data_IF_636865792930
#
_entry.id   IF_636865792930
#
_cell.length_a   1.000
_cell.length_b   1.000
_cell.length_c   1.000
_cell.angle_alpha   90.00
_cell.angle_beta   90.00
_cell.angle_gamma   90.00
#
_symmetry.space_group_name_H-M   'P 1'
#
loop_
_entity.id
_entity.type
_entity.pdbx_description
1 polymer ?
#
# COMPACT_ATOMS: atom_id res chain seq x y z
N UNK A 1 1.58 -5.47 11.91
CA UNK A 1 2.64 -4.73 11.11
C UNK A 1 1.58 -3.03 10.59
N UNK A 2 1.51 -2.07 11.10
CA UNK A 2 0.57 -1.48 10.85
C UNK A 2 0.68 -0.64 9.47
N UNK A 3 -0.81 -0.72 9.05
CA UNK A 3 -1.04 -0.53 7.45
C UNK A 3 -0.46 0.75 7.13
N UNK A 4 -0.44 0.11 5.43
CA UNK A 4 0.25 1.66 5.12
C UNK A 4 -0.43 2.62 5.25
N UNK A 5 -1.61 2.62 5.23
CA UNK A 5 -2.29 3.97 5.17
C UNK A 5 -2.75 4.38 6.57
N UNK A 6 -2.28 5.42 6.83
CA UNK A 6 -2.76 5.87 8.78
C UNK A 6 -4.14 6.32 8.46
N UNK A 7 -5.06 5.70 9.59
CA UNK A 7 -6.72 6.35 9.64
C UNK A 7 -6.59 7.55 9.08
N UNK A 8 -5.66 8.70 9.45
CA UNK A 8 -5.44 10.40 9.31
C UNK A 8 -5.65 10.43 7.59
N UNK A 9 -5.12 9.47 7.04
CA UNK A 9 -4.36 9.48 5.60
C UNK A 9 -5.95 9.35 4.95
N UNK A 10 -6.32 7.89 5.73
CA UNK A 10 -7.66 7.51 5.14
C UNK A 10 -9.01 8.50 4.63
N UNK A 11 -8.88 9.01 6.12
CA UNK A 11 -9.85 10.14 6.37
C UNK A 11 -9.76 11.48 5.15
N UNK A 12 -8.71 11.70 5.17
CA UNK A 12 -8.19 12.91 4.10
C UNK A 12 -8.68 12.20 2.54
N UNK A 13 -8.21 11.36 2.14
CA UNK A 13 -8.67 11.17 0.97
C UNK A 13 -10.71 10.89 1.02
N UNK A 14 -11.03 10.25 2.38
CA UNK A 14 -12.21 9.95 1.94
C UNK A 14 -13.09 10.96 1.82
N UNK A 15 -12.81 12.15 2.62
CA UNK A 15 -13.86 13.66 2.44
C UNK A 15 -13.01 14.21 1.40
N UNK A 16 -11.68 14.35 0.70
CA UNK A 16 -12.04 14.76 -0.69
C UNK A 16 -12.76 13.79 -1.46
N UNK A 17 -12.88 12.61 -1.32
CA UNK A 17 -13.60 11.47 -2.29
C UNK A 17 -15.26 12.06 -2.33
N UNK A 18 -15.87 12.02 -0.54
CA UNK A 18 -16.76 12.82 -0.78
C UNK A 18 -17.26 14.12 -1.32
N UNK A 19 -16.63 15.01 -1.04
CA UNK A 19 -17.09 16.18 -1.59
C UNK A 19 -16.82 16.07 -3.07
N UNK A 20 -15.79 15.91 -4.06
CA UNK A 20 -16.06 15.59 -4.95
C UNK A 20 -17.39 14.76 -5.82
N UNK A 21 -17.85 13.73 -4.88
CA UNK A 21 -18.92 13.00 -5.63
C UNK A 21 -20.05 13.84 -5.11
N UNK A 22 -20.26 14.59 -4.13
CA UNK A 22 -21.73 15.84 -3.61
C UNK A 22 -21.34 17.09 -4.84
N UNK A 23 -20.14 17.20 -5.54
CA UNK A 23 -19.80 18.15 -6.60
C UNK A 23 -20.53 17.64 -8.01
N UNK A 24 -20.81 16.12 -8.00
CA UNK A 24 -20.93 15.57 -9.50
C UNK A 24 -22.27 15.40 -9.54
N UNK A 25 -22.87 14.98 -7.71
CA UNK A 25 -24.27 14.77 -7.65
C UNK A 25 -25.31 15.89 -8.18
N UNK A 26 -24.79 17.28 -7.27
CA UNK A 26 -25.46 18.01 -7.15
C UNK A 26 -25.80 19.00 -8.28
N UNK A 27 -26.41 18.77 -9.57
CA UNK A 27 -26.71 19.09 -10.84
C UNK A 27 -27.91 20.78 -10.77
N UNK A 28 -28.56 20.42 -9.83
CA UNK A 28 -29.64 21.81 -9.72
C UNK A 28 -29.10 22.71 -8.81
N UNK A 29 -28.41 22.51 -7.54
CA UNK A 29 -28.29 23.78 -6.72
C UNK A 29 -26.64 24.41 -6.49
N UNK A 30 -25.63 23.81 -7.54
CA UNK A 30 -24.39 24.25 -7.84
C UNK A 30 -23.85 24.78 -9.25
N UNK A 31 -23.96 26.06 -9.56
CA UNK A 31 -23.74 26.34 -10.75
C UNK A 31 -22.62 26.02 -11.60
N UNK A 32 -22.90 25.42 -12.73
CA UNK A 32 -21.57 25.01 -13.44
C UNK A 32 -20.35 25.60 -13.32
N UNK A 33 -20.24 26.52 -13.65
CA UNK A 33 -18.70 27.38 -13.68
C UNK A 33 -18.01 27.05 -11.84
N UNK A 34 -18.72 27.16 -10.80
CA UNK A 34 -18.38 27.11 -9.60
C UNK A 34 -18.13 25.38 -9.49
N UNK A 35 -18.67 24.72 -10.08
CA UNK A 35 -18.52 23.23 -9.88
C UNK A 35 -17.14 23.08 -10.92
N UNK A 36 -17.22 23.38 -11.93
CA UNK A 36 -15.68 23.34 -12.23
C UNK A 36 -14.60 23.97 -11.51
N UNK A 37 -14.61 25.15 -11.19
CA UNK A 37 -13.82 25.64 -9.87
C UNK A 37 -13.52 24.96 -8.94
N UNK A 38 -14.30 24.45 -8.31
CA UNK A 38 -13.81 23.74 -7.23
C UNK A 38 -13.38 21.79 -7.52
N UNK A 39 -13.71 21.66 -9.14
CA UNK A 39 -13.61 19.73 -9.40
C UNK A 39 -12.37 19.91 -9.50
N UNK A 40 -11.56 20.80 -10.03
CA UNK A 40 -10.48 21.00 -10.83
C UNK A 40 -9.11 20.85 -9.93
N UNK A 41 -8.97 21.75 -8.69
CA UNK A 41 -8.45 22.10 -7.78
C UNK A 41 -8.63 20.19 -6.76
N UNK A 42 -9.76 20.10 -6.93
CA UNK A 42 -9.91 18.63 -5.12
C UNK A 42 -9.24 17.26 -6.29
N UNK A 43 -9.26 17.36 -7.97
CA UNK A 43 -8.80 15.96 -8.87
C UNK A 43 -7.06 16.56 -8.57
N UNK A 44 -6.74 17.71 -8.31
CA UNK A 44 -4.97 17.93 -8.40
C UNK A 44 -4.78 17.79 -7.04
N UNK A 45 -5.51 17.81 -6.18
CA UNK A 45 -5.45 17.38 -4.87
C UNK A 45 -5.47 15.60 -4.47
N UNK A 46 -6.30 14.96 -4.69
CA UNK A 46 -6.57 13.65 -5.06
C UNK A 46 -5.09 13.15 -6.12
N UNK A 47 -4.90 13.90 -6.66
CA UNK A 47 -3.69 12.85 -7.55
C UNK A 47 -2.02 13.18 -6.29
N UNK A 48 -2.04 14.26 -6.44
CA UNK A 48 -1.12 14.84 -5.19
C UNK A 48 -0.79 13.98 -4.00
N UNK A 49 -2.12 13.68 -2.91
CA UNK A 49 -2.12 12.57 -1.73
C UNK A 49 -1.90 11.40 -2.15
N UNK A 50 -2.14 11.22 -3.69
CA UNK A 50 -2.77 9.18 -4.23
C UNK A 50 -0.44 9.15 -4.39
N UNK A 51 -0.09 10.11 -5.34
CA UNK A 51 1.01 10.49 -5.20
C UNK A 51 2.61 10.25 -4.01
N UNK A 52 2.22 11.29 -2.84
CA UNK A 52 2.54 11.29 -1.72
C UNK A 52 2.64 9.81 -1.16
N UNK A 53 1.27 9.23 -1.14
CA UNK A 53 1.17 7.64 -0.51
C UNK A 53 1.86 6.74 -1.35
N UNK A 54 2.00 6.85 -2.17
CA UNK A 54 3.01 5.85 -3.36
C UNK A 54 4.57 6.10 -2.88
N UNK A 55 5.03 7.24 -2.61
CA UNK A 55 6.52 7.76 -2.40
C UNK A 55 6.57 7.37 -1.28
N UNK A 56 5.40 7.45 -0.31
CA UNK A 56 6.08 7.15 1.21
C UNK A 56 5.81 5.51 1.57
N UNK A 57 5.03 5.24 0.34
CA UNK A 57 4.83 3.28 0.33
C UNK A 57 5.96 3.33 -0.28
N UNK A 58 6.67 3.29 -1.60
CA UNK A 58 7.83 2.79 -2.02
C UNK A 58 9.54 3.06 -0.96
N UNK A 59 9.44 4.41 -0.07
CA UNK A 59 10.19 4.81 0.82
C UNK A 59 10.33 3.97 1.90
N UNK A 60 9.78 3.54 2.44
CA UNK A 60 8.95 2.12 3.59
C UNK A 60 10.01 1.34 3.29
N UNK A 61 9.19 0.74 1.82
CA UNK A 61 9.73 -0.69 0.94
C UNK A 61 11.42 -0.87 1.44
N UNK A 62 11.75 0.72 0.47
CA UNK A 62 13.01 0.48 0.22
C UNK A 62 13.66 0.56 1.62
N UNK A 63 13.25 1.09 2.84
CA UNK A 63 13.83 1.47 4.19
C UNK A 63 13.95 -0.38 4.71
N UNK A 64 12.71 -0.73 4.65
CA UNK A 64 12.75 -1.97 5.33
C UNK A 64 13.52 -3.48 4.47
N UNK A 65 13.36 -3.04 2.85
CA UNK A 65 13.85 -4.71 2.52
C UNK A 65 15.29 -4.95 2.84
N UNK A 66 16.63 -4.16 3.40
CA UNK A 66 17.45 -4.44 3.41
C UNK A 66 17.96 -5.02 4.60
N UNK A 67 16.48 -4.93 5.87
CA UNK A 67 16.53 -6.02 6.84
C UNK A 67 16.22 -7.23 6.93
N UNK A 68 15.43 -7.70 5.66
CA UNK A 68 14.98 -9.01 4.99
C UNK A 68 16.34 -9.60 4.76
N UNK A 69 16.06 -10.97 5.25
CA UNK A 69 17.18 -12.24 4.63
C UNK A 69 16.81 -12.44 3.00
N UNK A 70 17.84 -13.08 2.56
CA UNK A 70 18.09 -12.73 1.12
C UNK A 70 16.37 -13.99 0.68
N UNK A 71 16.24 -14.91 1.12
CA UNK A 71 14.71 -15.71 0.93
C UNK A 71 13.65 -14.90 1.20
N UNK A 72 13.46 -14.32 2.02
CA UNK A 72 12.63 -13.19 2.45
C UNK A 72 12.07 -12.17 1.59
N UNK A 73 13.05 -11.38 1.09
CA UNK A 73 13.50 -10.33 0.44
C UNK A 73 12.85 -10.77 -1.69
N UNK A 74 13.41 -12.25 -1.70
CA UNK A 74 13.12 -12.64 -3.23
C UNK A 74 11.50 -13.28 -3.13
N UNK A 75 11.06 -13.53 -2.12
CA UNK A 75 9.81 -13.64 -2.25
C UNK A 75 8.76 -12.93 -2.32
N UNK A 76 9.35 -11.93 -1.29
CA UNK A 76 8.40 -10.44 -1.28
C UNK A 76 8.40 -9.62 -2.16
N UNK A 77 9.75 -9.71 -3.12
CA UNK A 77 9.74 -8.75 -4.43
C UNK A 77 8.38 -9.22 -5.05
N UNK A 78 7.85 -10.26 -5.25
CA UNK A 78 6.81 -10.78 -5.96
C UNK A 78 5.22 -10.55 -5.51
N UNK A 79 5.37 -9.65 -4.55
CA UNK A 79 4.16 -9.53 -3.65
C UNK A 79 3.42 -8.02 -4.11
N UNK A 80 2.58 -8.00 -4.83
CA UNK A 80 1.63 -6.63 -4.84
C UNK A 80 1.40 -6.05 -3.38
N UNK A 81 2.09 -4.94 -3.35
CA UNK A 81 1.49 -4.23 -1.95
C UNK A 81 0.04 -3.71 -2.15
N UNK A 82 -0.63 -4.39 -1.37
CA UNK A 82 -1.92 -3.33 -0.89
C UNK A 82 -2.25 -2.82 0.64
N UNK A 83 -3.38 -3.02 1.25
CA UNK A 83 -2.75 -2.32 2.63
C UNK A 83 -2.03 -2.69 3.56
N UNK A 84 -1.01 -3.80 3.11
CA UNK A 84 0.11 -3.94 4.33
C UNK A 84 1.29 -3.89 2.99
N UNK A 85 2.90 -3.48 3.43
CA UNK A 85 3.73 -2.78 2.22
C UNK A 85 4.30 -4.09 1.39
N UNK A 86 4.22 -5.68 2.17
CA UNK A 86 4.69 -6.39 1.74
C UNK A 86 3.22 -7.99 1.63
N UNK A 87 2.24 -6.98 1.37
CA UNK A 87 0.53 -8.24 1.22
C UNK A 87 0.40 -8.22 3.09
N UNK A 88 -0.69 -8.83 3.04
CA UNK A 88 -1.35 -9.71 4.52
C UNK A 88 -0.37 -10.96 5.38
N UNK A 89 0.29 -11.80 3.94
CA UNK A 89 0.35 -13.12 4.38
C UNK A 89 2.01 -13.29 4.69
N UNK A 90 2.45 -12.07 4.76
CA UNK A 90 4.31 -11.98 5.20
C UNK A 90 4.80 -12.94 6.42
N UNK A 91 3.58 -12.91 7.42
CA UNK A 91 4.09 -14.03 8.53
C UNK A 91 4.08 -15.47 8.01
N UNK A 92 2.96 -15.97 7.41
CA UNK A 92 2.79 -17.07 6.53
C UNK A 92 4.07 -17.47 6.05
N UNK A 93 4.76 -16.45 5.30
CA UNK A 93 5.65 -16.79 4.05
C UNK A 93 6.94 -16.87 4.61
N UNK A 94 7.06 -16.11 5.89
CA UNK A 94 8.23 -16.00 6.40
C UNK A 94 8.01 -17.78 7.46
N UNK A 95 7.27 -17.73 7.71
CA UNK A 95 7.15 -19.18 8.64
C UNK A 95 7.45 -20.53 7.20
N UNK A 96 6.88 -20.30 6.20
CA UNK A 96 6.98 -21.17 4.89
C UNK A 96 8.61 -21.26 4.55
N UNK A 97 9.17 -19.92 4.53
CA UNK A 97 10.69 -19.93 4.14
C UNK A 97 11.44 -20.92 5.24
N UNK A 98 11.45 -20.68 6.74
CA UNK A 98 12.10 -20.80 7.78
C UNK A 98 11.76 -22.77 7.86
N UNK A 99 10.93 -22.94 7.27
CA UNK A 99 10.61 -24.34 7.71
C UNK A 99 11.01 -24.88 6.20
N UNK A 100 10.66 -24.60 5.08
CA UNK A 100 11.77 -25.40 3.69
C UNK A 100 13.19 -25.02 4.45
N UNK A 101 13.68 -23.95 4.87
CA UNK A 101 15.16 -24.12 4.88
C UNK A 101 15.45 -25.01 6.31
N UNK A 102 14.57 -25.44 7.13
CA UNK A 102 14.82 -26.64 8.28
C UNK A 102 14.81 -28.20 7.86
N UNK A 103 14.17 -28.21 6.92
CA UNK A 103 13.76 -29.19 6.20
C UNK A 103 15.24 -29.73 4.86
N UNK A 104 15.55 -27.95 4.48
CA UNK A 104 16.52 -28.94 3.66
C UNK A 104 17.86 -28.98 4.48
N UNK A 105 18.13 -28.81 5.61
CA UNK A 105 19.14 -28.46 6.02
C UNK A 105 19.30 -30.48 6.67
N UNK A 106 18.18 -30.65 7.15
CA UNK A 106 18.33 -32.09 8.01
C UNK A 106 18.17 -33.11 6.53
N UNK A 107 18.12 -33.17 5.41
CA UNK A 107 18.45 -34.01 4.48
C UNK A 107 19.19 -34.09 3.81
N UNK A 108 20.33 -33.11 4.36
CA UNK A 108 21.65 -32.99 3.86
C UNK A 108 22.75 -33.34 4.95
N UNK A 109 22.05 -33.65 6.60
CA UNK A 109 22.22 -33.55 7.76
C UNK A 109 22.51 -35.42 8.06
N UNK A 110 22.34 -36.20 6.60
CA UNK A 110 22.02 -37.34 7.41
C UNK A 110 23.07 -37.99 6.14
N UNK A 111 24.35 -38.78 6.86
CA UNK A 111 25.44 -39.09 6.79
C UNK A 111 24.87 -40.69 5.98
N UNK A 112 25.71 -41.21 4.93
CA UNK A 112 25.60 -42.57 4.15
C UNK A 112 25.79 -43.76 5.39
#
# INVERSE_FOLDING_TARGET
VPPIMNPEIKAIMTSAHTSVNVLLEDEENIPKQQRENFLSPLVDAGRIFSGLLFEISKTRRYIVTPLLSKPVKDMTDKLTPGEFLFGPNLGELVKSIKSMERSGLEMRSTPA
#
